data_IF_419969562139
#
_entry.id   IF_419969562139
#
_cell.length_a   1.000
_cell.length_b   1.000
_cell.length_c   1.000
_cell.angle_alpha   90.00
_cell.angle_beta   90.00
_cell.angle_gamma   90.00
#
_symmetry.space_group_name_H-M   'P 1'
#
loop_
_entity.id
_entity.type
_entity.pdbx_description
1 polymer ?
#
# COMPACT_ATOMS: atom_id res chain seq x y z
N UNK A 1 13.74 -4.63 -2.45
CA UNK A 1 13.63 -4.95 -1.32
C UNK A 1 14.89 -5.30 -0.40
N UNK A 2 16.24 -5.76 -1.25
CA UNK A 2 17.07 -5.93 -0.83
C UNK A 2 17.47 -7.17 0.20
N UNK A 3 16.48 -8.04 0.49
CA UNK A 3 16.83 -9.30 0.75
C UNK A 3 17.35 -10.49 0.17
N UNK A 4 18.19 -11.06 0.97
CA UNK A 4 19.11 -11.79 0.42
C UNK A 4 19.03 -13.36 0.76
N UNK A 5 18.89 -13.96 -0.79
CA UNK A 5 18.71 -15.63 -0.70
C UNK A 5 19.19 -16.44 0.10
N UNK A 6 17.96 -17.26 1.23
CA UNK A 6 18.59 -18.20 2.38
C UNK A 6 18.71 -17.29 3.69
N UNK A 7 18.28 -15.79 3.37
CA UNK A 7 17.86 -15.48 4.85
C UNK A 7 16.77 -15.34 5.27
N UNK A 8 16.82 -15.83 6.55
CA UNK A 8 15.39 -16.08 7.91
C UNK A 8 14.82 -14.46 8.37
N UNK A 9 13.60 -14.32 8.05
CA UNK A 9 12.95 -13.00 8.41
C UNK A 9 11.41 -13.63 8.84
N UNK A 10 11.06 -13.18 10.39
CA UNK A 10 9.79 -13.20 10.62
C UNK A 10 9.17 -12.41 9.62
N UNK A 11 7.39 -13.01 9.37
CA UNK A 11 6.45 -12.21 8.86
C UNK A 11 6.24 -10.68 9.02
N UNK A 12 5.64 -10.43 10.52
CA UNK A 12 5.95 -8.88 10.40
C UNK A 12 7.55 -8.42 10.32
N UNK A 13 8.84 -8.98 10.11
CA UNK A 13 9.95 -8.26 9.99
C UNK A 13 9.78 -7.89 8.31
N UNK A 14 8.84 -9.04 7.45
CA UNK A 14 8.82 -8.46 5.77
C UNK A 14 7.60 -7.16 5.65
N UNK A 15 6.86 -6.86 6.54
CA UNK A 15 6.21 -5.86 6.60
C UNK A 15 6.29 -4.43 6.39
N UNK A 16 7.45 -4.24 6.72
CA UNK A 16 8.82 -2.77 6.66
C UNK A 16 9.27 -3.02 5.08
N UNK A 17 10.00 -3.53 4.56
CA UNK A 17 10.50 -3.40 3.43
C UNK A 17 9.10 -3.87 2.14
N UNK A 18 8.09 -4.59 1.98
CA UNK A 18 6.86 -4.47 1.66
C UNK A 18 6.29 -3.24 1.76
N UNK A 19 5.77 -2.05 2.99
CA UNK A 19 4.92 -1.08 3.32
C UNK A 19 5.55 -0.31 2.52
N UNK A 20 7.27 0.15 3.38
CA UNK A 20 7.89 1.00 2.95
C UNK A 20 8.89 1.55 1.83
N UNK A 21 8.85 0.41 1.14
CA UNK A 21 9.84 0.45 -0.14
C UNK A 21 9.26 -0.67 -1.03
N UNK A 22 8.28 -0.82 -0.91
CA UNK A 22 7.63 -1.58 -2.50
C UNK A 22 8.18 -2.79 -2.47
N UNK A 23 9.08 -3.88 -1.70
CA UNK A 23 9.65 -4.85 -1.99
C UNK A 23 8.31 -5.68 -2.58
N UNK A 24 8.35 -6.49 -3.60
CA UNK A 24 8.40 -7.60 -4.20
C UNK A 24 8.24 -8.86 -3.65
N UNK A 25 9.61 -8.73 -3.33
CA UNK A 25 10.50 -10.19 -2.59
C UNK A 25 9.41 -10.50 -1.60
N UNK A 26 9.48 -9.04 -0.53
CA UNK A 26 8.44 -9.25 0.57
C UNK A 26 7.05 -9.88 0.87
N UNK A 27 6.54 -9.32 -0.48
CA UNK A 27 5.30 -9.58 -0.94
C UNK A 27 5.12 -11.10 -0.97
N UNK A 28 5.90 -11.77 -1.94
CA UNK A 28 6.07 -12.69 -2.54
C UNK A 28 6.89 -14.17 -1.43
N UNK A 29 7.35 -13.52 -0.35
CA UNK A 29 7.67 -14.32 0.48
C UNK A 29 6.82 -14.51 1.95
N UNK A 30 5.73 -13.56 2.17
CA UNK A 30 4.41 -13.38 2.65
C UNK A 30 3.45 -14.07 2.50
N UNK A 31 3.60 -14.05 0.81
CA UNK A 31 1.97 -15.15 0.24
C UNK A 31 2.97 -16.21 -0.01
N UNK A 32 3.48 -16.86 -0.15
CA UNK A 32 5.01 -18.10 0.36
C UNK A 32 4.62 -19.11 1.83
N UNK A 33 4.96 -18.11 2.77
CA UNK A 33 4.73 -18.18 3.78
C UNK A 33 3.19 -19.05 4.76
N UNK A 34 2.44 -18.93 4.04
CA UNK A 34 1.02 -18.24 4.38
C UNK A 34 0.58 -20.43 3.91
N UNK A 35 0.23 -20.94 5.04
CA UNK A 35 -0.29 -22.41 4.77
C UNK A 35 -1.67 -22.23 4.29
N UNK A 36 -1.84 -23.45 2.75
CA UNK A 36 -0.72 -23.95 2.32
C UNK A 36 0.19 -23.29 0.99
N UNK A 37 0.25 -22.37 0.96
CA UNK A 37 1.29 -21.34 0.43
C UNK A 37 0.44 -19.92 -0.78
N UNK A 38 1.72 -19.88 -1.50
CA UNK A 38 1.37 -18.86 -2.58
C UNK A 38 0.25 -19.13 -2.85
N UNK A 39 -0.33 -19.56 -3.90
CA UNK A 39 -1.70 -19.91 -4.40
C UNK A 39 -2.97 -19.74 -3.53
N UNK A 40 -3.10 -19.88 -2.81
CA UNK A 40 -4.33 -19.99 -1.56
C UNK A 40 -4.14 -19.00 -0.73
N UNK A 41 -2.73 -17.88 -0.77
CA UNK A 41 -3.01 -16.65 -0.74
C UNK A 41 -3.47 -15.95 -1.66
N UNK A 42 -3.56 -15.87 -2.31
CA UNK A 42 -3.94 -15.08 -3.85
C UNK A 42 -5.89 -15.63 -3.82
N UNK A 43 -5.75 -16.73 -3.36
CA UNK A 43 -7.24 -16.88 -3.69
C UNK A 43 -7.72 -16.59 -2.25
N UNK A 44 -7.32 -16.10 -1.18
CA UNK A 44 -7.81 -15.47 0.05
C UNK A 44 -7.81 -14.09 -0.26
N UNK A 45 -6.87 -13.26 -1.05
CA UNK A 45 -6.96 -11.50 -1.04
C UNK A 45 -8.17 -11.85 -1.65
N UNK A 46 -8.68 -12.27 -2.57
CA UNK A 46 -9.50 -12.47 -4.06
C UNK A 46 -11.32 -12.71 -3.12
N UNK A 47 -10.88 -13.42 -2.00
CA UNK A 47 -12.20 -13.85 -1.43
C UNK A 47 -12.21 -12.88 -0.30
N UNK A 48 -11.35 -12.21 0.06
CA UNK A 48 -11.47 -11.25 1.19
C UNK A 48 -11.79 -9.90 0.50
N UNK A 49 -11.32 -9.37 -0.45
CA UNK A 49 -11.92 -8.48 -1.46
C UNK A 49 -12.98 -8.17 -1.57
N UNK A 50 -13.69 -9.44 -2.33
CA UNK A 50 -15.31 -9.13 -2.21
C UNK A 50 -16.03 -9.01 -1.29
N UNK A 51 -15.22 -9.90 0.02
CA UNK A 51 -16.33 -9.75 0.94
C UNK A 51 -16.59 -8.74 1.63
N UNK A 52 -15.79 -7.22 1.53
CA UNK A 52 -15.93 -6.35 1.63
C UNK A 52 -16.84 -5.41 0.81
N UNK A 53 -16.81 -6.10 -0.21
CA UNK A 53 -17.58 -5.04 -1.26
C UNK A 53 -16.54 -4.91 -2.33
N UNK A 54 -15.40 -4.80 -2.40
CA UNK A 54 -14.84 -4.48 -3.50
C UNK A 54 -14.84 -5.51 -4.67
N UNK A 55 -15.55 -5.46 -5.82
CA UNK A 55 -16.18 -6.62 -6.41
C UNK A 55 -15.34 -6.79 -7.77
N UNK A 56 -15.13 -5.22 -7.83
CA UNK A 56 -13.97 -5.00 -9.52
C UNK A 56 -12.35 -4.98 -9.20
N UNK A 57 -12.02 -5.73 -8.13
CA UNK A 57 -10.66 -5.95 -7.48
C UNK A 57 -10.52 -7.62 -8.17
N UNK A 58 -9.19 -7.54 -8.58
CA UNK A 58 -8.66 -8.75 -8.87
C UNK A 58 -7.24 -8.83 -8.66
N UNK A 59 -6.99 -9.39 -7.83
CA UNK A 59 -5.08 -10.02 -7.74
C UNK A 59 -4.76 -11.18 -8.24
N UNK A 60 -4.01 -11.27 -8.95
CA UNK A 60 -3.18 -11.99 -10.05
C UNK A 60 -2.16 -12.52 -8.81
N UNK A 61 -1.40 -11.69 -8.66
CA UNK A 61 -0.65 -11.96 -7.73
C UNK A 61 -0.29 -11.25 -6.65
N UNK A 62 0.58 -11.26 -5.34
CA UNK A 62 0.82 -10.72 -4.23
C UNK A 62 1.35 -9.46 -3.88
N UNK A 63 2.39 -9.33 -4.99
CA UNK A 63 3.31 -8.21 -5.48
C UNK A 63 2.83 -6.83 -6.11
N UNK A 64 1.39 -7.28 -7.03
CA UNK A 64 0.92 -6.05 -7.62
C UNK A 64 2.07 -5.84 -9.03
N UNK A 65 3.02 -6.96 -9.71
CA UNK A 65 3.69 -6.51 -10.76
C UNK A 65 2.98 -7.20 -11.97
N UNK A 66 2.16 -8.39 -11.68
CA UNK A 66 1.35 -8.69 -13.15
C UNK A 66 -0.18 -7.52 -13.91
N UNK A 67 -0.03 -7.63 -14.98
CA UNK A 67 -0.25 -6.46 -15.40
C UNK A 67 -2.40 -7.03 -15.36
N UNK A 68 -2.42 -8.05 -14.79
CA UNK A 68 -3.82 -8.89 -14.68
C UNK A 68 -4.66 -8.30 -13.27
N UNK A 69 -3.90 -8.00 -11.95
CA UNK A 69 -3.94 -7.04 -11.34
C UNK A 69 -4.82 -6.44 -11.60
N UNK A 70 -5.71 -5.78 -11.35
CA UNK A 70 -6.89 -4.71 -11.75
C UNK A 70 -7.42 -4.69 -10.26
N UNK A 71 -8.50 -2.68 -10.22
CA UNK A 71 -9.03 -2.04 -9.36
C UNK A 71 -9.43 -1.11 -9.91
N UNK A 72 -10.53 -0.28 -9.10
CA UNK A 72 -11.06 0.94 -9.54
C UNK A 72 -10.75 1.74 -8.22
N UNK A 73 -10.28 2.94 -8.25
CA UNK A 73 -10.69 4.01 -6.99
C UNK A 73 -12.03 3.79 -6.11
N UNK A 74 -12.88 3.92 -6.43
CA UNK A 74 -14.44 3.20 -5.73
C UNK A 74 -13.52 2.26 -4.73
N UNK A 75 -13.03 0.84 -5.09
CA UNK A 75 -12.78 -0.28 -4.52
C UNK A 75 -11.64 0.09 -3.62
N UNK A 76 -10.39 0.22 -4.09
CA UNK A 76 -9.62 0.91 -3.08
C UNK A 76 -10.08 1.92 -2.14
N UNK A 77 -11.14 2.49 -2.03
CA UNK A 77 -11.45 3.54 -1.20
C UNK A 77 -12.19 2.50 -0.20
N UNK A 78 -12.88 1.45 -0.77
CA UNK A 78 -13.69 0.28 0.03
C UNK A 78 -12.21 -0.39 1.01
N UNK A 79 -11.51 -0.60 0.55
CA UNK A 79 -10.28 -1.40 0.90
C UNK A 79 -9.49 -0.24 1.88
N UNK A 80 -9.28 0.41 1.88
CA UNK A 80 -8.34 1.49 2.60
C UNK A 80 -9.41 2.20 4.16
N UNK A 81 -10.80 2.29 4.00
CA UNK A 81 -11.52 2.48 4.86
C UNK A 81 -11.99 1.37 5.97
N UNK A 82 -11.98 -0.28 5.31
CA UNK A 82 -11.57 -1.25 5.80
C UNK A 82 -10.41 -1.39 6.69
N UNK A 83 -9.35 -1.09 5.94
CA UNK A 83 -7.96 -0.67 6.74
C UNK A 83 -8.29 0.36 7.94
N UNK A 84 -8.74 1.48 7.64
CA UNK A 84 -8.58 2.54 8.83
C UNK A 84 -9.65 2.41 9.61
N UNK A 85 -10.26 1.69 9.45
CA UNK A 85 -11.60 1.06 10.83
C UNK A 85 -10.80 -0.38 11.52
N UNK A 86 -9.93 -1.08 10.78
CA UNK A 86 -9.83 -2.56 11.27
C UNK A 86 -7.98 -2.93 11.85
N UNK A 87 -7.52 -1.92 10.91
CA UNK A 87 -5.93 -2.64 10.79
C UNK A 87 -5.31 -1.28 10.68
N UNK A 88 -5.74 0.06 11.59
CA UNK A 88 -4.98 1.23 11.47
C UNK A 88 -3.62 1.53 11.58
N UNK A 89 -2.70 0.07 12.45
CA UNK A 89 -1.48 0.01 12.61
C UNK A 89 -0.55 -0.29 11.22
N UNK A 90 -1.31 -0.84 10.30
CA UNK A 90 -0.54 -0.85 9.18
C UNK A 90 0.37 0.41 8.51
N UNK A 91 -0.33 1.24 8.73
CA UNK A 91 -0.28 3.21 8.29
C UNK A 91 0.42 3.57 9.27
N UNK A 92 0.95 2.77 10.36
CA UNK A 92 2.10 3.55 11.27
C UNK A 92 3.31 3.04 10.14
N UNK A 93 3.37 1.79 9.84
CA UNK A 93 4.64 1.53 8.83
C UNK A 93 4.78 1.85 7.88
N UNK A 94 3.91 2.53 7.03
CA UNK A 94 4.23 3.60 5.85
C UNK A 94 4.61 5.10 6.18
N UNK A 95 4.66 5.51 7.72
CA UNK A 95 5.02 6.58 8.06
C UNK A 95 6.16 7.08 8.87
N UNK A 96 6.97 5.51 8.84
CA UNK A 96 8.04 5.68 8.83
C UNK A 96 9.41 5.91 8.06
N UNK A 97 10.23 6.98 8.29
CA UNK A 97 11.20 7.55 7.46
C UNK A 97 12.01 6.66 7.26
N UNK A 98 12.61 5.33 7.64
CA UNK A 98 13.63 4.78 7.96
C UNK A 98 13.48 3.57 9.15
N UNK A 99 13.84 2.41 8.10
CA UNK A 99 13.93 1.27 9.65
C UNK A 99 14.82 0.15 9.38
N UNK A 100 15.81 0.21 10.39
CA UNK A 100 16.57 -1.13 10.60
C UNK A 100 15.72 -2.43 10.94
N UNK A 101 16.61 -3.48 10.41
CA UNK A 101 16.13 -5.01 11.07
C UNK A 101 17.13 -5.79 10.65
N UNK A 102 17.90 -5.99 11.69
CA UNK A 102 19.16 -6.80 11.53
C UNK A 102 20.29 -5.80 10.56
N UNK A 103 20.33 -6.57 9.22
CA UNK A 103 21.46 -5.81 8.59
C UNK A 103 21.05 -4.97 6.94
N UNK A 104 19.78 -4.88 7.60
CA UNK A 104 18.85 -3.95 6.20
C UNK A 104 18.18 -2.84 6.97
N UNK A 105 18.44 -1.89 6.33
CA UNK A 105 17.51 -0.24 6.47
C UNK A 105 17.33 -0.03 5.30
N UNK A 106 15.79 0.24 5.11
CA UNK A 106 15.21 0.75 4.49
C UNK A 106 14.59 2.08 4.70
N UNK A 107 14.77 3.03 3.88
CA UNK A 107 14.43 4.46 3.46
C UNK A 107 13.08 4.40 2.53
N UNK A 108 11.99 5.42 3.48
CA UNK A 108 10.90 5.29 2.68
C UNK A 108 10.99 6.49 1.85
N UNK A 109 10.82 6.13 0.25
CA UNK A 109 10.91 7.27 -0.59
C UNK A 109 9.89 8.50 -0.50
N UNK A 110 8.88 8.48 0.48
CA UNK A 110 7.57 9.21 0.28
C UNK A 110 8.01 10.61 0.54
N UNK A 111 7.42 11.39 -0.58
CA UNK A 111 7.95 13.19 -0.09
C UNK A 111 7.11 13.38 0.84
N UNK A 112 5.70 12.86 0.94
CA UNK A 112 4.61 13.46 2.36
C UNK A 112 5.15 13.04 3.48
N UNK A 113 5.98 12.47 3.80
CA UNK A 113 6.08 12.04 5.62
C UNK A 113 6.75 13.39 5.98
N UNK A 114 6.89 14.66 5.19
CA UNK A 114 7.33 15.62 5.86
C UNK A 114 5.85 16.60 6.00
N UNK A 115 4.59 16.17 5.67
CA UNK A 115 3.32 17.16 5.86
C UNK A 115 3.02 16.78 6.85
N UNK A 116 2.12 17.39 8.28
CA UNK A 116 2.11 17.39 9.35
C UNK A 116 0.56 16.68 9.10
N UNK A 117 0.01 16.60 8.21
CA UNK A 117 -1.48 16.17 7.99
C UNK A 117 -1.06 15.18 7.21
N UNK A 118 -0.38 14.14 6.61
CA UNK A 118 -0.14 12.80 6.16
C UNK A 118 -0.38 12.08 7.37
N UNK A 119 -0.78 11.23 7.04
CA UNK A 119 -1.09 9.82 7.89
C UNK A 119 -0.91 8.50 7.15
N UNK A 120 -0.53 8.64 6.19
CA UNK A 120 0.56 7.17 5.48
C UNK A 120 -0.43 6.89 4.61
N UNK A 121 0.31 5.67 3.88
CA UNK A 121 -0.05 5.48 2.38
C UNK A 121 0.15 4.13 1.71
N UNK A 122 0.58 4.24 0.39
CA UNK A 122 0.78 3.01 0.01
C UNK A 122 1.03 3.30 -2.14
N UNK A 123 2.42 3.74 -2.75
CA UNK A 123 2.21 3.62 -3.88
C UNK A 123 2.54 3.07 -5.04
N UNK A 124 2.68 2.80 -5.64
CA UNK A 124 2.81 1.39 -6.99
C UNK A 124 3.24 2.32 -8.37
N UNK A 125 3.77 1.21 -8.79
CA UNK A 125 4.26 1.78 -10.43
C UNK A 125 5.00 0.29 -10.86
N UNK A 126 4.06 0.35 -12.68
CA UNK A 126 4.50 -0.70 -13.24
C UNK A 126 4.22 0.04 -14.65
N UNK A 127 4.95 -0.24 -16.09
CA UNK A 127 5.22 0.57 -17.26
C UNK A 127 3.52 0.12 -17.78
N UNK A 128 2.48 -0.49 -17.39
CA UNK A 128 0.78 -0.51 -17.90
C UNK A 128 0.36 0.60 -17.05
N UNK A 129 0.86 0.10 -15.83
CA UNK A 129 -0.52 0.91 -14.72
C UNK A 129 -0.06 2.44 -14.42
N UNK A 130 0.81 3.16 -14.97
CA UNK A 130 1.65 4.13 -14.69
C UNK A 130 2.19 4.43 -12.76
N UNK A 131 1.93 5.45 -12.69
CA UNK A 131 2.36 5.58 -11.06
C UNK A 131 0.25 5.25 -10.48
N UNK A 132 0.71 5.12 -9.38
CA UNK A 132 -0.84 4.48 -8.89
C UNK A 132 -0.36 4.86 -7.31
N UNK A 133 -1.57 5.55 -6.73
CA UNK A 133 -1.22 5.70 -5.09
C UNK A 133 -2.44 6.00 -3.99
N UNK A 134 -2.92 5.42 -2.93
CA UNK A 134 -3.36 5.90 -2.56
C UNK A 134 -2.83 6.98 -1.19
N UNK A 135 -3.26 7.66 -0.75
CA UNK A 135 -2.94 8.85 -0.03
C UNK A 135 -3.69 9.43 1.11
N UNK A 136 -3.76 9.07 2.50
CA UNK A 136 -4.40 9.46 3.50
C UNK A 136 -3.79 10.77 4.54
N UNK A 137 -4.46 11.40 4.24
CA UNK A 137 -4.44 13.15 5.04
C UNK A 137 -5.21 13.44 6.11
N UNK A 138 -5.29 14.14 6.76
CA UNK A 138 -5.79 14.62 8.67
C UNK A 138 -6.15 16.19 8.48
N UNK A 139 -7.20 16.57 8.13
CA UNK A 139 -6.93 18.14 7.81
C UNK A 139 -8.13 18.84 8.35
N UNK A 140 -7.80 19.50 9.07
CA UNK A 140 -8.78 20.79 9.80
C UNK A 140 -9.17 20.65 11.00
N UNK A 141 -10.26 21.48 11.59
CA UNK A 141 -10.20 21.60 13.18
C UNK A 141 -11.01 20.50 14.23
N UNK A 142 -11.64 19.55 12.50
CA UNK A 142 -12.15 18.72 13.21
C UNK A 142 -11.77 17.38 12.63
N UNK A 143 -10.58 17.40 12.64
CA UNK A 143 -9.62 16.42 12.03
C UNK A 143 -9.91 15.25 10.81
N UNK A 144 -10.54 15.54 10.31
CA UNK A 144 -11.58 14.99 8.88
C UNK A 144 -10.25 14.42 8.31
N UNK A 145 -10.65 13.38 7.91
CA UNK A 145 -9.51 11.93 7.16
C UNK A 145 -10.06 12.15 5.64
N UNK A 146 -9.15 12.36 4.71
CA UNK A 146 -9.33 12.56 3.13
C UNK A 146 -8.35 11.49 3.27
N UNK A 147 -8.79 11.01 1.47
CA UNK A 147 -7.96 9.92 1.29
C UNK A 147 -8.21 10.31 -0.54
N UNK A 148 -7.03 10.40 -1.03
CA UNK A 148 -6.77 10.94 -2.32
C UNK A 148 -6.28 9.27 -2.88
N UNK A 149 -7.19 9.03 -4.05
CA UNK A 149 -7.06 7.79 -4.66
C UNK A 149 -6.02 8.06 -6.63
N UNK A 150 -5.27 8.03 -6.68
CA UNK A 150 -4.78 8.05 -8.07
C UNK A 150 -4.44 6.81 -8.94
N UNK A 151 -4.87 6.67 -10.43
CA UNK A 151 -4.78 5.65 -10.94
C UNK A 151 -4.05 5.98 -12.40
N UNK A 152 -3.23 5.42 -12.87
CA UNK A 152 -2.52 6.20 -13.70
C UNK A 152 -1.80 7.53 -14.01
N UNK A 153 -1.53 7.78 -12.97
CA UNK A 153 -0.80 9.48 -13.25
C UNK A 153 0.57 9.58 -13.81
N UNK A 154 0.72 10.72 -14.15
CA UNK A 154 2.00 10.63 -14.79
C UNK A 154 2.81 11.73 -13.39
N UNK A 155 2.17 12.46 -13.07
CA UNK A 155 2.54 13.46 -11.78
C UNK A 155 2.13 13.51 -10.36
N UNK A 156 2.04 12.15 -10.10
CA UNK A 156 1.42 11.75 -8.75
C UNK A 156 1.28 12.27 -7.63
N UNK A 157 2.20 13.37 -7.80
CA UNK A 157 2.78 13.77 -6.52
C UNK A 157 1.91 15.18 -6.05
N UNK A 158 2.28 15.75 -7.46
CA UNK A 158 1.23 17.11 -7.83
C UNK A 158 -0.42 17.01 -7.82
N UNK A 159 -0.66 15.91 -8.74
CA UNK A 159 -1.97 15.14 -8.71
C UNK A 159 -2.50 15.04 -7.41
N UNK A 160 -1.61 14.44 -6.67
CA UNK A 160 -2.29 14.22 -5.39
C UNK A 160 -2.67 15.73 -4.66
N UNK A 161 -1.74 16.47 -4.31
CA UNK A 161 -2.03 18.16 -3.88
C UNK A 161 -3.28 18.68 -4.37
N UNK A 162 -3.46 18.53 -5.62
CA UNK A 162 -4.10 19.43 -6.29
C UNK A 162 -5.77 19.03 -6.33
N UNK A 163 -5.66 17.31 -6.39
CA UNK A 163 -7.12 16.86 -5.13
C UNK A 163 -7.20 17.22 -3.83
N UNK A 164 -6.49 17.30 -3.12
CA UNK A 164 -6.47 17.31 -1.91
C UNK A 164 -7.32 19.07 -1.47
N UNK A 165 -6.36 19.92 -2.50
CA UNK A 165 -6.83 21.03 -2.37
C UNK A 165 -8.05 21.32 -3.02
N UNK A 166 -8.56 21.19 -4.27
CA UNK A 166 -9.69 20.66 -4.72
C UNK A 166 -10.95 20.56 -3.48
N UNK A 167 -10.52 19.50 -2.87
CA UNK A 167 -11.95 18.93 -2.07
C UNK A 167 -11.93 19.48 -0.42
N UNK A 168 -11.15 20.36 -0.20
CA UNK A 168 -10.84 21.31 0.96
C UNK A 168 -11.23 22.64 0.71
N UNK A 169 -12.15 23.24 -0.11
CA UNK A 169 -12.55 24.34 -1.14
C UNK A 169 -14.64 24.70 -0.90
#
# INVERSE_FOLDING_TARGET
GNLRFGEKLRVGELMYPMLMVSSNDSAEAVAQAYDPGRDKFIKEMNIWVNSIGAYRTYFKDASGLSPQNVSTAQDLSIIIQWVLKNDPEILDITLLKSKTIRTHTWTNPTHFLNLTSYIGGKNGYTPEADRTSVSLFKIGKYKRTYGVILLGSSQRDSDTLDLLDEALR
#
